data_IF_960307527199
#
_entry.id   IF_960307527199
#
_cell.length_a   1.000
_cell.length_b   1.000
_cell.length_c   1.000
_cell.angle_alpha   90.00
_cell.angle_beta   90.00
_cell.angle_gamma   90.00
#
_symmetry.space_group_name_H-M   'P 1'
#
loop_
_entity.id
_entity.type
_entity.pdbx_description
1 polymer ?
#
# COMPACT_ATOMS: atom_id res chain seq x y z
N UNK A 1 -9.30 2.20 15.72
CA UNK A 1 -10.20 2.14 14.38
C UNK A 1 -9.97 3.50 14.24
N UNK A 2 -9.84 3.85 13.05
CA UNK A 2 -10.56 5.39 12.45
C UNK A 2 -11.72 4.92 12.09
N UNK A 3 -12.30 6.37 11.91
CA UNK A 3 -13.80 6.63 11.25
C UNK A 3 -13.64 6.37 9.70
N UNK A 4 -14.01 5.64 9.32
CA UNK A 4 -14.49 5.53 7.77
C UNK A 4 -14.10 6.35 6.90
N UNK A 5 -14.73 7.46 6.88
CA UNK A 5 -15.18 8.52 5.98
C UNK A 5 -13.42 8.97 5.93
N UNK A 6 -12.37 9.43 7.57
CA UNK A 6 -11.77 9.75 7.50
C UNK A 6 -10.49 9.01 6.86
N UNK A 7 -10.21 7.36 6.86
CA UNK A 7 -9.47 6.34 6.35
C UNK A 7 -9.67 6.85 4.89
N UNK A 8 -11.07 7.03 3.83
CA UNK A 8 -10.93 6.94 2.83
C UNK A 8 -10.22 8.43 2.40
N UNK A 9 -10.52 9.35 3.16
CA UNK A 9 -9.90 10.59 3.08
C UNK A 9 -8.16 10.12 2.83
N UNK A 10 -7.67 9.60 3.56
CA UNK A 10 -6.20 9.69 4.02
C UNK A 10 -5.81 8.45 2.98
N UNK A 11 -6.61 7.87 2.68
CA UNK A 11 -6.60 6.68 1.05
C UNK A 11 -6.25 8.35 -0.27
N UNK A 12 -7.16 8.82 -0.14
CA UNK A 12 -7.26 9.46 -1.33
C UNK A 12 -6.10 10.81 -1.36
N UNK A 13 -5.47 11.17 -0.22
CA UNK A 13 -4.47 12.27 -0.21
C UNK A 13 -3.04 11.44 -0.26
N UNK A 14 -2.71 9.85 -0.12
CA UNK A 14 -1.83 8.90 -0.02
C UNK A 14 -1.47 9.01 -1.87
N UNK A 15 -2.98 8.40 -2.46
CA UNK A 15 -3.55 8.04 -3.99
C UNK A 15 -2.98 9.50 -4.80
N UNK A 16 -3.18 10.25 -4.30
CA UNK A 16 -3.01 11.82 -5.19
C UNK A 16 -1.38 12.42 -5.06
N UNK A 17 -0.92 12.07 -3.58
CA UNK A 17 0.31 12.25 -3.38
C UNK A 17 1.46 11.66 -3.97
N UNK A 18 1.68 10.46 -3.47
CA UNK A 18 2.32 9.12 -4.29
C UNK A 18 2.05 8.49 -5.54
N UNK A 19 0.54 8.23 -5.94
CA UNK A 19 0.63 7.67 -6.63
C UNK A 19 0.15 8.42 -8.21
N UNK A 20 -0.29 9.21 -8.23
CA UNK A 20 -0.60 10.33 -8.83
C UNK A 20 0.64 11.46 -9.37
N UNK A 21 1.59 11.14 -8.21
CA UNK A 21 2.89 11.99 -8.07
C UNK A 21 2.18 13.66 -7.99
N UNK A 22 1.18 13.57 -7.62
CA UNK A 22 0.52 15.69 -6.95
C UNK A 22 0.82 15.80 -6.21
N UNK A 23 1.89 16.14 -5.38
CA UNK A 23 2.16 16.51 -3.89
C UNK A 23 1.67 17.86 -3.54
N UNK A 24 1.10 19.09 -5.04
CA UNK A 24 0.96 19.69 -4.30
C UNK A 24 -0.66 19.42 -4.11
N UNK A 25 -1.28 19.02 -5.13
CA UNK A 25 -3.04 18.20 -4.64
C UNK A 25 -3.11 17.62 -3.66
N UNK A 26 -2.15 16.63 -3.24
CA UNK A 26 -2.45 16.19 -2.15
C UNK A 26 -2.43 16.99 -0.62
N UNK A 27 -1.28 17.89 -1.14
CA UNK A 27 -0.98 19.34 0.16
C UNK A 27 -2.02 20.00 0.02
N UNK A 28 -2.82 20.12 -1.00
CA UNK A 28 -4.21 21.11 -0.91
C UNK A 28 -4.87 20.37 -0.19
N UNK A 29 -5.33 19.20 -0.61
CA UNK A 29 -6.36 18.13 -0.16
C UNK A 29 -5.80 18.09 1.77
N UNK A 30 -5.27 17.81 2.52
CA UNK A 30 -4.68 17.71 3.73
C UNK A 30 -5.44 19.48 4.05
N UNK A 31 -4.98 20.73 3.81
CA UNK A 31 -5.15 21.76 3.79
C UNK A 31 -6.85 21.72 4.14
N UNK A 32 -8.10 21.18 2.97
CA UNK A 32 -9.04 21.60 3.15
C UNK A 32 -9.61 20.52 3.85
N UNK A 33 -9.23 19.54 4.19
CA UNK A 33 -9.06 18.81 5.61
C UNK A 33 -9.44 19.32 6.82
N UNK A 34 -8.01 20.19 7.01
CA UNK A 34 -8.03 21.15 8.32
C UNK A 34 -8.90 22.18 8.51
N UNK A 35 -9.54 22.45 7.45
CA UNK A 35 -10.52 23.73 6.70
C UNK A 35 -11.62 23.25 7.46
N UNK A 36 -12.19 22.17 7.65
CA UNK A 36 -13.19 21.27 7.82
C UNK A 36 -13.44 20.66 9.08
N UNK A 37 -12.02 21.07 10.39
CA UNK A 37 -12.10 20.69 11.16
C UNK A 37 -11.76 19.06 12.03
N UNK A 38 -11.25 18.63 10.62
CA UNK A 38 -10.91 17.13 10.83
C UNK A 38 -9.27 17.54 11.03
N UNK A 39 -8.84 16.62 11.38
CA UNK A 39 -7.03 16.26 11.16
C UNK A 39 -6.34 15.00 11.30
N UNK A 40 -5.12 14.91 10.00
CA UNK A 40 -4.66 13.43 10.18
C UNK A 40 -4.08 13.09 11.41
N UNK A 41 -3.86 11.97 11.73
CA UNK A 41 -2.93 11.55 12.51
C UNK A 41 -1.78 12.01 12.66
N UNK A 42 -1.00 12.51 13.50
CA UNK A 42 0.48 13.33 13.31
C UNK A 42 1.45 12.62 12.74
N UNK A 43 1.30 11.05 13.04
CA UNK A 43 1.93 10.06 12.76
C UNK A 43 2.26 9.32 11.33
N UNK A 44 0.84 10.14 10.32
CA UNK A 44 0.98 9.61 8.90
C UNK A 44 0.93 11.00 8.38
N UNK A 45 0.78 11.89 8.98
CA UNK A 45 1.20 13.36 8.21
C UNK A 45 2.73 13.67 8.18
N UNK A 46 3.20 13.52 9.23
CA UNK A 46 5.10 13.31 9.36
C UNK A 46 5.80 12.09 8.76
N UNK A 47 4.82 11.39 8.45
CA UNK A 47 5.63 10.55 7.45
C UNK A 47 4.84 10.69 6.18
N UNK A 48 4.11 11.34 5.48
CA UNK A 48 3.68 12.20 4.01
C UNK A 48 4.66 13.09 3.86
N UNK A 49 4.92 13.93 4.77
CA UNK A 49 6.27 14.90 4.92
C UNK A 49 7.96 14.19 4.31
N UNK A 50 7.63 13.31 5.23
CA UNK A 50 9.12 12.64 5.17
C UNK A 50 9.19 12.26 3.51
N UNK A 51 8.37 11.42 3.23
CA UNK A 51 8.43 10.77 1.74
C UNK A 51 7.90 11.70 0.70
N UNK A 52 7.76 12.74 1.00
CA UNK A 52 7.36 13.91 0.50
C UNK A 52 8.77 14.95 -0.33
N UNK A 53 9.02 15.20 1.06
CA UNK A 53 10.48 16.04 0.92
C UNK A 53 11.17 15.65 0.58
N UNK A 54 12.52 13.62 0.92
CA UNK A 54 13.20 12.87 1.07
C UNK A 54 12.92 12.13 0.36
N UNK A 55 11.94 11.43 0.10
CA UNK A 55 11.65 10.34 -0.45
C UNK A 55 12.00 8.85 0.30
N UNK A 56 12.28 9.36 1.94
CA UNK A 56 12.45 8.50 3.04
C UNK A 56 12.20 6.74 2.99
N UNK A 57 12.22 6.06 2.58
CA UNK A 57 12.59 4.82 2.34
C UNK A 57 11.41 3.77 3.54
N UNK A 58 11.86 4.48 4.81
CA UNK A 58 12.02 4.28 5.88
C UNK A 58 10.48 4.35 6.20
N UNK A 59 9.70 5.61 6.52
CA UNK A 59 9.20 6.36 6.16
C UNK A 59 7.72 5.72 5.42
N UNK A 60 8.01 5.21 4.44
CA UNK A 60 7.36 4.34 3.07
C UNK A 60 7.13 2.81 3.58
N UNK A 61 8.24 2.26 4.38
CA UNK A 61 7.96 1.01 5.31
C UNK A 61 6.91 1.56 6.00
N UNK A 62 7.46 2.20 7.24
CA UNK A 62 6.31 2.28 8.27
C UNK A 62 4.86 2.92 7.74
N UNK A 63 4.77 3.11 6.71
CA UNK A 63 2.87 4.04 6.17
C UNK A 63 2.51 2.57 5.45
N UNK A 64 3.21 1.84 4.87
CA UNK A 64 2.81 0.15 4.33
C UNK A 64 2.38 -0.95 5.80
N UNK A 65 3.16 -0.55 6.58
CA UNK A 65 2.99 -1.55 7.75
C UNK A 65 2.19 -1.01 8.69
N UNK A 66 1.77 0.46 8.84
CA UNK A 66 0.86 0.92 9.42
C UNK A 66 -0.47 0.58 9.02
N UNK A 67 -0.50 0.47 7.88
CA UNK A 67 -1.71 0.41 6.67
C UNK A 67 -2.14 -1.38 6.82
N UNK A 68 -0.90 -2.33 6.89
CA UNK A 68 -1.26 -3.75 6.96
C UNK A 68 -1.68 -4.00 8.18
N UNK A 69 -0.83 -3.68 9.65
CA UNK A 69 -1.10 -4.11 11.27
C UNK A 69 -2.18 -3.36 11.97
N UNK A 70 -2.55 -2.26 11.50
CA UNK A 70 -3.37 -1.60 12.25
C UNK A 70 -4.79 -1.28 12.34
N UNK A 71 -5.52 -1.78 10.73
CA UNK A 71 -6.17 -1.81 10.68
C UNK A 71 -6.76 -0.58 10.03
N UNK A 72 -5.50 0.58 9.45
CA UNK A 72 -5.78 1.92 9.55
C UNK A 72 -6.83 1.81 7.66
N UNK A 73 -6.33 0.53 7.26
CA UNK A 73 -7.06 0.50 5.61
C UNK A 73 -7.60 -1.01 5.86
N UNK A 74 -8.09 -1.36 4.99
CA UNK A 74 -8.66 -2.85 4.66
C UNK A 74 -7.21 -3.63 3.80
N UNK A 75 -7.32 -4.37 3.69
CA UNK A 75 -6.61 -6.15 2.88
C UNK A 75 -6.68 -5.20 1.80
N UNK A 76 -7.93 -4.93 0.86
CA UNK A 76 -7.40 -4.11 -0.17
C UNK A 76 -6.54 -2.97 -0.37
N UNK A 77 -6.89 -2.10 -0.14
CA UNK A 77 -5.96 -0.66 0.23
C UNK A 77 -4.29 -0.99 0.64
N UNK A 78 -4.34 -1.59 1.52
CA UNK A 78 -3.07 -2.09 1.72
C UNK A 78 -2.06 -3.02 0.63
N UNK A 79 -2.84 -4.09 0.43
CA UNK A 79 -2.08 -4.38 -1.03
C UNK A 79 -1.82 -3.79 -2.15
N UNK A 80 -2.95 -2.52 -2.45
CA UNK A 80 -3.13 -1.74 -3.61
C UNK A 80 -1.65 -0.67 -3.14
N UNK A 81 -1.38 -0.09 -2.07
CA UNK A 81 -0.61 0.62 -1.30
C UNK A 81 0.80 -0.08 -1.89
N UNK A 82 0.97 -1.61 -1.82
CA UNK A 82 2.31 -1.81 -1.86
C UNK A 82 2.71 -2.26 -2.96
N UNK A 83 2.01 -2.83 -3.64
CA UNK A 83 1.93 -2.80 -5.02
C UNK A 83 2.24 -1.58 -5.99
N UNK A 84 2.05 -0.31 -5.83
CA UNK A 84 1.54 0.85 -6.33
C UNK A 84 3.31 1.70 -5.45
N UNK A 85 4.00 1.30 -4.58
CA UNK A 85 5.29 1.72 -3.99
C UNK A 85 5.94 0.96 -4.83
N UNK A 86 6.00 -0.95 -5.27
CA UNK A 86 6.49 -1.42 -5.96
C UNK A 86 6.89 -0.80 -7.37
N UNK A 87 5.40 -0.65 -8.40
CA UNK A 87 5.30 -0.59 -9.47
C UNK A 87 6.11 1.02 -9.65
N UNK A 88 6.45 1.86 -8.30
CA UNK A 88 6.94 2.89 -8.55
C UNK A 88 8.64 2.81 -8.57
N UNK A 89 8.80 1.93 -8.09
CA UNK A 89 10.15 1.84 -7.72
C UNK A 89 10.50 2.48 -6.50
N UNK A 90 10.04 2.59 -5.36
CA UNK A 90 9.55 3.46 -4.06
C UNK A 90 9.74 2.32 -3.24
N UNK A 91 9.64 1.07 -3.44
CA UNK A 91 9.48 -0.17 -2.49
C UNK A 91 10.22 -1.76 -3.20
N UNK A 92 11.45 -2.25 -2.95
CA UNK A 92 11.69 -3.39 -3.60
C UNK A 92 10.75 -4.24 -3.02
N UNK A 93 10.73 -5.77 -4.10
CA UNK A 93 10.07 -6.78 -3.93
C UNK A 93 10.47 -7.61 -2.84
N UNK A 94 11.12 -7.38 -2.26
CA UNK A 94 11.71 -8.21 -0.80
C UNK A 94 11.24 -7.64 0.23
N UNK A 95 11.05 -6.47 0.35
CA UNK A 95 10.26 -5.22 1.31
C UNK A 95 8.74 -5.59 1.21
N UNK A 96 8.43 -5.61 -0.10
CA UNK A 96 6.70 -5.82 -0.13
C UNK A 96 6.20 -7.00 0.14
N UNK A 97 6.99 -8.17 -0.18
CA UNK A 97 6.71 -9.30 0.47
C UNK A 97 7.01 -9.62 1.77
N UNK A 98 7.83 -9.07 2.43
CA UNK A 98 7.60 -9.00 4.03
C UNK A 98 6.22 -7.79 4.58
N UNK A 99 5.88 -7.13 3.71
CA UNK A 99 5.07 -5.85 4.24
C UNK A 99 3.35 -7.03 4.18
N UNK A 100 3.29 -7.77 2.58
CA UNK A 100 2.19 -8.82 2.78
C UNK A 100 2.36 -9.72 3.86
N UNK A 101 2.96 -10.15 4.16
CA UNK A 101 2.85 -11.27 5.24
C UNK A 101 2.43 -10.77 6.25
N UNK A 102 2.10 -9.44 6.58
CA UNK A 102 1.37 -9.02 7.88
C UNK A 102 -0.14 -8.54 7.45
N UNK A 103 -0.91 -8.53 6.00
CA UNK A 103 -2.04 -8.46 5.91
C UNK A 103 -2.86 -9.46 6.15
N UNK A 104 -3.77 -8.90 7.26
CA UNK A 104 -4.56 -9.35 7.59
C UNK A 104 -5.64 -10.51 7.23
N UNK A 105 -5.75 -12.08 7.11
CA UNK A 105 -6.13 -13.26 6.03
C UNK A 105 -7.73 -12.82 6.40
N UNK A 106 -8.34 -11.81 6.21
CA UNK A 106 -9.90 -12.35 6.45
C UNK A 106 -10.37 -12.62 4.30
N UNK A 107 -10.18 -13.62 4.15
CA UNK A 107 -10.26 -14.01 3.12
C UNK A 107 -11.85 -13.98 2.19
N UNK A 108 -12.75 -13.85 2.98
CA UNK A 108 -14.22 -14.35 2.65
C UNK A 108 -14.90 -13.51 1.38
N UNK A 109 -14.66 -12.48 0.89
CA UNK A 109 -14.36 -11.49 0.35
C UNK A 109 -13.57 -10.83 -0.04
N UNK A 110 -12.46 -11.44 -0.70
CA UNK A 110 -11.44 -10.61 -1.30
C UNK A 110 -12.00 -10.22 -2.88
N UNK A 111 -11.54 -9.49 -3.75
CA UNK A 111 -11.25 -9.25 -5.41
C UNK A 111 -10.15 -10.77 -5.87
N UNK A 112 -10.30 -11.20 -6.87
CA UNK A 112 -9.89 -12.41 -7.20
C UNK A 112 -8.42 -11.94 -7.38
N UNK A 113 -8.22 -10.24 -7.67
CA UNK A 113 -6.48 -10.12 -8.19
C UNK A 113 -6.09 -10.00 -6.52
N UNK A 114 -6.74 -8.79 -6.03
CA UNK A 114 -6.05 -9.31 -4.32
C UNK A 114 -5.85 -10.40 -3.98
N UNK A 115 -6.44 -11.51 -4.36
CA UNK A 115 -6.17 -12.74 -3.61
C UNK A 115 -5.24 -13.80 -4.04
N UNK A 116 -4.95 -13.34 -5.84
CA UNK A 116 -4.23 -13.89 -6.31
C UNK A 116 -2.56 -13.42 -5.48
N UNK A 117 -2.72 -12.17 -5.45
CA UNK A 117 -1.58 -11.75 -4.73
C UNK A 117 -1.16 -12.67 -3.48
N UNK A 118 -2.02 -12.20 -2.85
CA UNK A 118 -1.77 -13.41 -1.29
C UNK A 118 -1.39 -14.89 -1.48
N UNK A 119 -2.14 -15.19 -2.34
CA UNK A 119 -1.79 -16.62 -2.76
C UNK A 119 -0.76 -17.09 -3.30
N UNK A 120 0.17 -15.91 -4.14
CA UNK A 120 2.12 -16.07 -4.14
C UNK A 120 2.36 -15.94 -3.24
N UNK A 121 2.18 -14.90 -2.39
CA UNK A 121 3.00 -14.39 -0.80
C UNK A 121 2.92 -15.34 -0.19
N UNK A 122 1.88 -16.31 -0.61
CA UNK A 122 1.67 -17.59 0.40
C UNK A 122 2.37 -18.92 0.02
N UNK A 123 2.66 -18.95 -1.01
CA UNK A 123 3.13 -19.86 -2.28
C UNK A 123 5.10 -19.54 -1.84
N UNK A 124 5.48 -18.40 -1.95
CA UNK A 124 6.66 -18.29 -2.08
C UNK A 124 7.34 -18.28 -0.48
N UNK A 125 6.62 -17.93 0.22
CA UNK A 125 6.50 -18.01 1.89
C UNK A 125 7.15 -19.64 2.19
N UNK A 126 6.46 -20.42 1.69
CA UNK A 126 6.27 -21.70 1.76
C UNK A 126 7.50 -22.65 1.26
N UNK A 127 7.79 -21.81 -0.21
CA UNK A 127 9.35 -22.55 -0.60
C UNK A 127 10.55 -21.39 -0.29
N UNK A 128 10.50 -20.43 0.23
CA UNK A 128 11.45 -19.97 1.16
C UNK A 128 11.69 -20.98 2.48
N UNK A 129 10.49 -21.18 3.42
CA UNK A 129 10.88 -22.12 4.15
C UNK A 129 11.45 -23.65 4.33
N UNK A 130 11.05 -24.00 3.02
CA UNK A 130 11.42 -25.26 2.30
C UNK A 130 13.03 -25.02 1.46
N UNK A 131 13.77 -23.99 1.88
CA UNK A 131 15.37 -23.57 1.08
C UNK A 131 15.14 -23.58 0.00
N UNK A 132 14.07 -23.17 -0.75
CA UNK A 132 14.73 -22.69 -2.37
C UNK A 132 14.15 -21.36 -2.57
N UNK A 133 14.18 -20.99 -3.40
CA UNK A 133 13.86 -19.57 -3.83
C UNK A 133 15.37 -18.53 -3.99
N UNK A 134 15.87 -17.87 -5.59
CA UNK A 134 16.42 -16.40 -5.33
C UNK A 134 15.72 -15.51 -6.90
N UNK A 135 15.29 -16.12 -7.81
CA UNK A 135 15.04 -14.92 -9.21
C UNK A 135 13.96 -14.97 -9.55
N UNK A 136 13.52 -16.58 -9.79
CA UNK A 136 12.06 -16.68 -10.25
C UNK A 136 10.75 -15.87 -9.29
N UNK A 137 10.85 -16.21 -7.98
CA UNK A 137 9.71 -15.41 -7.06
C UNK A 137 10.10 -14.32 -7.27
N UNK A 138 10.81 -13.26 -7.05
CA UNK A 138 10.72 -12.25 -6.99
C UNK A 138 9.72 -11.59 -8.39
N UNK A 139 9.84 -11.96 -9.67
CA UNK A 139 9.47 -12.11 -11.07
C UNK A 139 7.45 -12.33 -10.73
N UNK A 140 7.51 -13.19 -10.40
CA UNK A 140 6.06 -14.10 -9.81
C UNK A 140 5.40 -12.72 -8.97
N UNK A 141 6.24 -12.41 -8.01
CA UNK A 141 5.14 -11.15 -7.16
C UNK A 141 5.07 -9.95 -7.85
N UNK A 142 6.51 -9.31 -8.56
CA UNK A 142 6.07 -8.23 -9.65
C UNK A 142 5.31 -8.13 -10.44
N UNK A 143 4.87 -9.95 -10.92
CA UNK A 143 3.93 -9.60 -12.11
C UNK A 143 2.14 -9.64 -11.46
N UNK A 144 1.80 -10.26 -9.85
CA UNK A 144 1.33 -10.68 -9.51
C UNK A 144 0.41 -8.97 -9.07
N UNK A 145 1.82 -8.01 -8.52
CA UNK A 145 1.22 -6.74 -8.02
C UNK A 145 1.21 -6.04 -9.12
N UNK A 146 1.88 -5.86 -10.85
CA UNK A 146 0.99 -5.09 -11.67
C UNK A 146 -0.15 -5.26 -11.80
N UNK A 147 -0.63 -6.11 -12.25
CA UNK A 147 -1.69 -7.19 -12.72
C UNK A 147 -2.80 -6.32 -11.34
N UNK A 148 -2.65 -6.41 -9.95
CA UNK A 148 -3.85 -6.03 -9.04
C UNK A 148 -4.01 -4.40 -9.59
N UNK A 149 -2.58 -3.79 -10.38
CA UNK A 149 -2.81 -2.32 -10.36
C UNK A 149 -4.00 -1.92 -11.34
N UNK A 150 -3.37 -2.47 -12.74
CA UNK A 150 -3.87 -2.68 -13.70
C UNK A 150 -5.47 -2.57 -13.67
N UNK A 151 -5.68 -4.07 -13.05
CA UNK A 151 -7.16 -4.42 -12.70
C UNK A 151 -7.66 -3.16 -12.10
N UNK A 152 -7.14 -2.51 -11.03
CA UNK A 152 -8.03 -1.28 -10.23
C UNK A 152 -8.17 -0.12 -11.25
N UNK A 153 -6.84 0.28 -12.25
CA UNK A 153 -7.54 1.62 -12.99
C UNK A 153 -8.27 1.22 -13.66
N UNK A 154 -8.73 0.11 -14.49
CA UNK A 154 -9.96 -0.34 -15.15
C UNK A 154 -11.59 -0.32 -14.67
N UNK A 155 -11.55 -0.43 -13.55
CA UNK A 155 -12.87 -0.73 -12.71
C UNK A 155 -13.00 0.97 -12.13
N UNK A 156 -11.64 1.80 -12.32
CA UNK A 156 -12.11 2.75 -11.56
C UNK A 156 -12.34 3.98 -12.84
N UNK A 157 -12.69 3.62 -14.13
CA UNK A 157 -12.92 4.16 -15.62
C UNK A 157 -14.36 3.77 -15.96
#
# INVERSE_FOLDING_TARGET
>A
MLDPKLANWIWEVIKVGLLEDDIEKAKAMIAALYDRGLELPSQIETMLLEIWSSGDESALWDLALLSAEKAFFDVRESVLLIALLVCKGKLGIKTAFGLLGFVGFNLNELDPSIRHVIDVVWLLRHDSEAGVMEAEDDTLLAEALERVLNEYRTKDR
#
